data_IF_405390161683
#
_entry.id   IF_405390161683
#
_cell.length_a   1.000
_cell.length_b   1.000
_cell.length_c   1.000
_cell.angle_alpha   90.00
_cell.angle_beta   90.00
_cell.angle_gamma   90.00
#
_symmetry.space_group_name_H-M   'P 1'
#
loop_
_entity.id
_entity.type
_entity.pdbx_description
1 polymer ?
#
# COMPACT_ATOMS: atom_id res chain seq x y z
N UNK A 1 14.51 -8.11 13.48
CA UNK A 1 13.61 -7.21 12.28
C UNK A 1 13.18 -8.26 11.56
N UNK A 2 11.99 -7.85 10.78
CA UNK A 2 11.48 -8.58 9.65
C UNK A 2 12.25 -8.01 8.41
N UNK A 3 12.42 -8.83 7.72
CA UNK A 3 13.37 -8.97 6.19
C UNK A 3 12.06 -8.42 4.95
N UNK A 4 11.61 -7.54 4.37
CA UNK A 4 11.23 -7.41 3.11
C UNK A 4 11.55 -7.80 1.63
N UNK A 5 10.54 -8.71 0.80
CA UNK A 5 10.86 -8.83 0.01
C UNK A 5 11.17 -7.44 -0.83
N UNK A 6 12.28 -7.85 -2.23
CA UNK A 6 12.27 -6.92 -3.12
C UNK A 6 11.09 -6.09 -3.47
N UNK A 7 10.00 -6.81 -4.05
CA UNK A 7 8.81 -6.04 -4.32
C UNK A 7 8.27 -5.18 -3.06
N UNK A 8 8.32 -5.79 -1.97
CA UNK A 8 7.79 -4.56 -0.89
C UNK A 8 8.79 -3.37 -0.82
N UNK A 9 10.22 -3.73 -0.79
CA UNK A 9 11.08 -2.48 -0.88
C UNK A 9 10.67 -1.79 -1.98
N UNK A 10 10.68 -2.22 -3.07
CA UNK A 10 10.06 -1.03 -4.64
C UNK A 10 9.10 -0.58 -4.27
N UNK A 11 8.01 -1.28 -3.19
CA UNK A 11 6.56 -0.58 -2.97
C UNK A 11 6.85 0.96 -2.13
N UNK A 12 7.88 0.76 -1.07
CA UNK A 12 8.21 0.99 -0.01
C UNK A 12 9.04 2.70 -0.62
N UNK A 13 9.65 2.30 -1.71
CA UNK A 13 10.80 3.28 -2.46
C UNK A 13 9.41 4.29 -2.89
N UNK A 14 8.25 3.66 -3.71
CA UNK A 14 7.10 4.39 -4.41
C UNK A 14 6.89 5.36 -3.60
N UNK A 15 5.91 4.43 -2.06
CA UNK A 15 5.23 5.38 -1.16
C UNK A 15 6.19 6.90 -0.81
N UNK A 16 7.70 6.40 -0.55
CA UNK A 16 8.16 7.72 -0.20
C UNK A 16 8.25 8.56 -0.97
N UNK A 17 8.62 8.10 -2.66
CA UNK A 17 8.07 9.28 -3.57
C UNK A 17 7.31 9.77 -3.96
N UNK A 18 5.72 9.21 -3.17
CA UNK A 18 4.39 9.82 -2.99
C UNK A 18 4.30 10.37 -2.09
N UNK A 19 4.82 10.41 -1.09
CA UNK A 19 4.83 11.04 0.46
C UNK A 19 5.32 12.52 -0.44
N UNK A 20 6.41 12.90 -0.78
CA UNK A 20 7.66 13.81 -1.43
C UNK A 20 6.55 14.55 -2.31
N UNK A 21 6.24 14.13 -3.25
CA UNK A 21 5.32 14.31 -4.16
C UNK A 21 3.68 15.38 -4.34
N UNK A 22 3.39 14.70 -3.00
CA UNK A 22 2.10 15.24 -1.93
C UNK A 22 2.60 16.56 -1.29
N UNK A 23 3.59 16.55 -1.03
CA UNK A 23 4.10 17.24 -0.01
C UNK A 23 3.92 17.19 1.72
N UNK A 24 3.72 15.73 1.33
CA UNK A 24 3.91 15.35 2.55
C UNK A 24 4.89 15.00 3.90
N UNK A 25 4.89 15.69 5.48
CA UNK A 25 5.91 15.37 5.93
C UNK A 25 6.61 14.26 6.41
N UNK A 26 5.20 12.96 6.28
CA UNK A 26 5.58 11.66 6.60
C UNK A 26 4.70 10.88 5.86
N UNK A 27 5.49 9.82 5.55
CA UNK A 27 4.97 8.29 4.73
C UNK A 27 3.52 8.07 5.47
N UNK A 28 2.64 8.28 4.70
CA UNK A 28 1.06 7.48 5.57
C UNK A 28 0.98 6.80 4.89
N UNK A 29 -0.56 6.00 5.45
CA UNK A 29 -0.90 4.69 5.06
C UNK A 29 -1.84 4.81 3.62
N UNK A 30 -2.03 6.25 3.09
CA UNK A 30 -2.87 6.50 1.60
C UNK A 30 -1.46 6.57 0.58
N UNK A 31 -0.39 6.85 0.98
CA UNK A 31 0.83 6.97 0.39
C UNK A 31 1.36 5.00 -0.02
N UNK A 32 1.12 4.08 0.87
CA UNK A 32 1.47 2.68 0.80
C UNK A 32 0.53 2.17 -0.09
N UNK A 33 -0.96 2.53 -0.21
CA UNK A 33 -2.29 1.80 -0.77
C UNK A 33 -2.18 2.54 -2.37
N UNK A 34 -1.45 3.64 -2.38
CA UNK A 34 -1.11 4.54 -3.54
C UNK A 34 0.30 3.88 -4.25
N UNK A 35 1.15 3.57 -3.41
CA UNK A 35 2.31 2.56 -4.29
C UNK A 35 1.93 1.45 -4.41
N UNK A 36 1.37 0.83 -3.74
CA UNK A 36 0.44 -0.87 -3.91
C UNK A 36 -0.02 -0.99 -5.25
N UNK A 37 -1.28 -0.10 -5.50
CA UNK A 37 -2.23 0.55 -6.82
C UNK A 37 -1.30 0.87 -8.03
N UNK A 38 0.20 1.32 -7.60
CA UNK A 38 0.77 1.90 -9.03
C UNK A 38 1.85 0.41 -9.18
N UNK A 39 2.35 0.13 -8.33
CA UNK A 39 2.92 -1.18 -8.61
C UNK A 39 1.92 -2.56 -9.23
N UNK A 40 0.97 -2.27 -9.15
CA UNK A 40 0.29 -3.73 -9.54
C UNK A 40 -0.62 -2.87 -11.30
N UNK A 41 -0.19 -1.84 -11.19
CA UNK A 41 -0.69 -1.18 -12.80
C UNK A 41 0.68 -1.64 -12.89
N UNK A 42 1.30 -1.11 -12.57
CA UNK A 42 3.04 -1.49 -13.31
C UNK A 42 3.22 -3.09 -14.03
N UNK A 43 2.59 -3.75 -13.11
CA UNK A 43 2.63 -5.24 -14.01
C UNK A 43 1.70 -5.46 -15.16
N UNK A 44 0.50 -4.58 -14.96
CA UNK A 44 -0.30 -5.12 -16.00
C UNK A 44 0.18 -4.09 -17.36
N UNK A 45 1.03 -3.30 -17.08
CA UNK A 45 1.74 -1.84 -18.48
C UNK A 45 2.23 -3.00 -18.78
N UNK A 46 3.45 -4.12 -18.23
CA UNK A 46 4.61 -5.16 -18.52
C UNK A 46 5.85 -3.59 -18.52
N UNK A 47 5.85 -2.79 -17.63
CA UNK A 47 6.88 -2.09 -16.61
C UNK A 47 7.37 -2.82 -15.56
N UNK A 48 6.93 -3.21 -15.18
CA UNK A 48 7.00 -4.29 -13.78
C UNK A 48 6.98 -5.44 -14.44
N UNK A 49 8.27 -6.44 -14.00
CA UNK A 49 8.04 -7.84 -14.54
C UNK A 49 7.34 -8.74 -13.53
N UNK A 50 5.99 -9.38 -13.76
CA UNK A 50 5.50 -10.28 -13.53
C UNK A 50 6.16 -11.34 -12.98
N UNK A 51 6.12 -11.45 -11.37
CA UNK A 51 6.83 -12.47 -11.04
C UNK A 51 5.65 -13.59 -9.99
N UNK A 52 5.50 -14.23 -9.14
CA UNK A 52 4.70 -15.13 -8.59
C UNK A 52 4.26 -13.76 -7.55
N UNK A 53 4.40 -12.44 -6.73
CA UNK A 53 4.21 -12.35 -6.09
C UNK A 53 3.20 -10.78 -6.14
N UNK A 54 4.01 -10.34 -7.60
CA UNK A 54 3.57 -9.45 -8.15
C UNK A 54 2.11 -9.79 -8.71
N UNK A 55 1.99 -11.03 -9.42
CA UNK A 55 0.78 -11.44 -10.13
C UNK A 55 0.21 -11.54 -8.75
N UNK A 56 0.33 -12.24 -7.93
CA UNK A 56 -1.01 -12.31 -6.47
C UNK A 56 -1.55 -10.65 -6.19
N UNK A 57 -0.64 -9.21 -6.73
CA UNK A 57 -0.97 -8.29 -6.00
C UNK A 57 -1.97 -7.55 -6.98
N UNK A 58 -1.51 -8.24 -8.50
CA UNK A 58 -2.60 -7.57 -9.26
C UNK A 58 -3.85 -8.47 -9.25
N UNK A 59 -3.84 -9.88 -8.95
CA UNK A 59 -4.95 -10.85 -8.73
C UNK A 59 -5.33 -9.98 -7.70
N UNK A 60 -5.27 -9.42 -6.45
CA UNK A 60 -6.02 -8.80 -5.59
C UNK A 60 -6.96 -7.35 -5.88
N UNK A 61 -6.43 -6.91 -6.55
CA UNK A 61 -7.14 -5.56 -7.44
C UNK A 61 -8.05 -5.98 -7.56
N UNK A 62 -7.74 -7.18 -9.06
CA UNK A 62 -8.98 -7.66 -9.93
C UNK A 62 -9.95 -8.12 -9.25
N UNK A 63 -9.53 -9.07 -8.21
CA UNK A 63 -10.57 -10.46 -7.55
C UNK A 63 -11.69 -8.62 -6.70
N UNK A 64 -11.16 -7.64 -6.29
CA UNK A 64 -11.58 -6.70 -5.26
C UNK A 64 -12.36 -6.22 -6.01
N UNK A 65 -12.72 -6.09 -8.38
CA UNK A 65 -13.04 -5.54 -8.48
C UNK A 65 -12.04 -3.68 -8.96
N UNK A 66 -11.48 -3.56 -8.48
CA UNK A 66 -10.64 -2.12 -8.48
C UNK A 66 -9.67 -2.03 -9.55
N UNK A 67 -9.78 -0.97 -10.52
CA UNK A 67 -9.15 -1.26 -11.37
C UNK A 67 -7.44 -0.44 -10.54
N UNK A 68 -6.05 -0.94 -10.61
CA UNK A 68 -5.05 -0.54 -9.94
C UNK A 68 -4.79 1.34 -10.13
N UNK A 69 -5.07 1.40 -11.15
CA UNK A 69 -5.10 3.23 -11.94
C UNK A 69 -5.68 4.06 -11.08
N UNK A 70 -7.10 3.43 -10.55
CA UNK A 70 -8.22 4.15 -10.23
C UNK A 70 -7.80 4.56 -8.42
N UNK A 71 -7.51 3.17 -8.08
CA UNK A 71 -7.10 3.40 -6.90
C UNK A 71 -6.17 4.17 -6.42
N UNK A 72 -4.87 3.72 -7.35
CA UNK A 72 -3.82 4.99 -7.57
C UNK A 72 -3.95 6.37 -7.29
N UNK A 73 -4.90 6.98 -8.45
CA UNK A 73 -5.28 8.16 -8.51
C UNK A 73 -6.12 8.59 -7.19
N UNK A 74 -6.88 7.96 -6.44
CA UNK A 74 -8.03 8.02 -5.68
C UNK A 74 -7.01 8.42 -4.23
N UNK A 75 -6.18 7.77 -4.17
CA UNK A 75 -4.95 7.68 -2.96
C UNK A 75 -4.27 8.85 -2.98
N UNK A 76 -3.78 9.65 -4.46
CA UNK A 76 -2.74 10.38 -4.27
C UNK A 76 -3.50 11.97 -3.39
N UNK A 77 -3.31 11.87 -2.60
CA UNK A 77 -3.29 13.26 -1.38
C UNK A 77 -2.69 14.32 -1.90
N UNK A 78 -3.24 15.61 -2.26
CA UNK A 78 -2.58 16.60 -1.99
C UNK A 78 -2.74 17.18 -0.95
N UNK A 79 -1.04 17.80 -0.50
CA UNK A 79 -1.04 18.55 0.89
C UNK A 79 -1.19 20.20 0.31
N UNK A 80 -1.90 20.99 1.11
CA UNK A 80 -1.91 22.73 0.53
C UNK A 80 -0.89 23.21 1.23
N UNK A 81 -0.02 22.82 2.22
CA UNK A 81 1.57 22.90 2.56
C UNK A 81 2.56 22.41 1.72
N UNK A 82 3.47 22.98 1.61
CA UNK A 82 4.68 22.60 0.88
C UNK A 82 5.27 22.33 1.98
N UNK A 83 5.99 20.77 1.91
CA UNK A 83 6.66 20.21 2.96
C UNK A 83 7.90 20.84 3.06
N UNK A 84 8.93 21.05 4.10
CA UNK A 84 10.73 21.29 3.82
C UNK A 84 10.91 20.37 3.59
N UNK A 85 10.74 18.63 3.25
CA UNK A 85 10.85 17.96 2.78
C UNK A 85 11.46 18.05 1.19
N UNK A 86 10.57 18.96 0.57
CA UNK A 86 10.53 18.84 -0.79
C UNK A 86 12.21 19.26 -1.21
N UNK A 87 13.76 19.20 -0.39
CA UNK A 87 14.62 19.60 -0.70
C UNK A 87 15.10 18.55 -1.00
N UNK A 88 14.85 17.45 -0.54
CA UNK A 88 15.55 15.83 -0.40
C UNK A 88 16.14 15.58 0.77
N UNK A 89 15.34 15.95 1.67
CA UNK A 89 15.55 15.10 3.40
C UNK A 89 15.02 13.59 3.27
N UNK A 90 15.11 12.51 3.82
CA UNK A 90 14.55 11.99 4.33
C UNK A 90 13.22 12.01 4.56
N UNK A 91 12.76 11.23 4.01
CA UNK A 91 10.89 11.29 4.84
C UNK A 91 10.67 9.74 5.51
N UNK A 92 10.15 9.78 6.92
CA UNK A 92 10.26 9.06 7.96
C UNK A 92 8.53 8.37 7.54
N UNK A 93 8.38 7.36 8.26
CA UNK A 93 7.23 6.64 8.69
C UNK A 93 6.42 7.32 9.11
N UNK A 94 5.17 7.65 9.49
CA UNK A 94 4.29 8.25 10.18
C UNK A 94 3.85 7.00 11.28
N UNK A 95 3.44 7.35 12.93
CA UNK A 95 2.81 6.56 13.85
C UNK A 95 2.44 5.45 13.16
N UNK A 96 0.86 5.73 12.41
CA UNK A 96 0.16 5.24 11.91
C UNK A 96 0.98 4.28 10.55
N UNK A 97 1.83 4.61 9.78
CA UNK A 97 2.30 4.08 9.06
C UNK A 97 3.49 3.03 9.42
N UNK A 98 3.95 2.84 11.15
CA UNK A 98 4.47 2.06 11.75
C UNK A 98 3.63 0.93 12.32
N UNK A 99 2.78 1.23 12.73
CA UNK A 99 1.75 0.38 12.94
C UNK A 99 1.33 -0.88 11.86
N UNK A 100 0.98 -0.01 10.49
CA UNK A 100 0.68 -0.97 9.38
C UNK A 100 1.62 -2.26 9.25
N UNK A 101 3.09 -1.61 9.81
CA UNK A 101 4.43 -2.30 9.53
C UNK A 101 4.24 -3.07 10.52
N UNK A 102 4.31 -3.10 11.49
CA UNK A 102 3.85 -4.04 12.65
C UNK A 102 2.91 -5.33 12.26
N UNK A 103 1.44 -4.79 12.02
CA UNK A 103 0.45 -5.61 11.49
C UNK A 103 1.13 -6.65 10.35
N UNK A 104 1.99 -5.97 9.38
CA UNK A 104 2.30 -6.82 8.33
C UNK A 104 3.19 -7.49 8.92
N UNK A 105 3.96 -7.58 9.45
CA UNK A 105 4.95 -8.62 10.15
C UNK A 105 4.14 -9.45 10.72
N UNK A 106 3.14 -9.05 11.42
CA UNK A 106 2.47 -10.27 12.37
C UNK A 106 1.37 -10.95 11.05
N UNK A 107 1.38 -10.64 10.30
CA UNK A 107 0.49 -11.11 9.48
C UNK A 107 1.46 -12.32 8.28
N UNK A 108 2.75 -11.91 8.16
CA UNK A 108 3.62 -13.07 7.87
C UNK A 108 4.50 -13.71 8.28
N UNK A 109 4.37 -13.48 9.48
CA UNK A 109 4.90 -14.47 10.76
C UNK A 109 6.15 -14.46 10.57
N UNK A 110 6.96 -15.93 9.83
CA UNK A 110 8.27 -15.75 10.36
C UNK A 110 9.11 -15.58 8.23
N UNK A 111 7.82 -15.14 7.46
CA UNK A 111 8.88 -14.86 6.53
C UNK A 111 8.33 -13.75 6.09
N UNK A 112 9.24 -13.04 5.05
CA UNK A 112 9.79 -12.04 4.90
C UNK A 112 8.53 -11.30 4.39
N UNK A 113 8.07 -10.06 4.77
CA UNK A 113 6.89 -9.14 4.17
C UNK A 113 6.50 -9.10 3.06
N UNK A 114 5.96 -9.41 2.20
CA UNK A 114 5.53 -9.29 0.83
C UNK A 114 4.72 -8.31 0.93
N UNK A 115 4.39 -7.70 -0.48
CA UNK A 115 3.40 -6.32 -0.62
C UNK A 115 2.03 -7.26 -0.53
N UNK A 116 1.75 -8.37 -0.69
CA UNK A 116 0.56 -9.01 -0.51
C UNK A 116 -0.15 -8.29 1.17
N UNK A 117 0.80 -9.24 2.22
CA UNK A 117 0.81 -8.56 3.67
C UNK A 117 0.67 -7.19 3.76
N UNK A 118 1.63 -6.23 3.22
CA UNK A 118 1.20 -5.17 3.54
C UNK A 118 0.09 -4.79 2.80
N UNK A 119 -0.41 -4.71 1.84
CA UNK A 119 -1.49 -4.69 1.58
C UNK A 119 -3.09 -5.05 2.43
N UNK A 120 -2.62 -5.98 3.16
CA UNK A 120 -3.62 -6.73 3.85
C UNK A 120 -3.50 -5.94 4.86
N UNK A 121 -2.47 -5.44 5.37
CA UNK A 121 -2.29 -4.48 7.18
C UNK A 121 -2.53 -2.95 6.74
N UNK A 122 -2.51 -2.78 5.26
CA UNK A 122 -2.63 -1.24 5.18
C UNK A 122 -4.66 -1.12 5.14
N UNK A 123 -5.64 -2.29 4.70
CA UNK A 123 -6.48 -2.32 4.74
C UNK A 123 -7.15 -2.88 5.82
N UNK A 124 -6.63 -3.56 6.69
CA UNK A 124 -7.23 -4.20 8.07
C UNK A 124 -7.10 -2.88 9.15
N UNK A 125 -5.90 -1.97 8.83
CA UNK A 125 -5.61 -0.71 9.95
C UNK A 125 -6.12 0.38 9.10
N UNK A 126 -7.59 0.09 8.32
CA UNK A 126 -7.35 1.18 7.20
C UNK A 126 -7.62 2.71 8.00
N UNK A 127 -7.16 3.92 7.71
CA UNK A 127 -6.84 5.13 8.31
C UNK A 127 -8.21 6.02 7.41
N UNK A 128 -8.78 6.89 7.72
CA UNK A 128 -9.86 7.69 7.24
C UNK A 128 -9.24 7.90 5.58
N UNK A 129 -8.32 8.72 5.54
CA UNK A 129 -7.76 8.47 3.87
C UNK A 129 -7.50 7.31 3.02
N UNK A 130 -7.50 6.21 3.96
CA UNK A 130 -7.44 4.95 2.60
C UNK A 130 -9.12 4.84 2.96
N UNK A 131 -10.07 4.91 3.89
CA UNK A 131 -11.30 4.84 3.27
C UNK A 131 -11.76 5.44 2.27
N UNK A 132 -11.78 6.70 2.69
CA UNK A 132 -11.93 7.52 1.32
C UNK A 132 -11.59 7.43 0.13
N UNK A 133 -10.35 7.07 -0.29
CA UNK A 133 -9.71 6.52 -1.34
C UNK A 133 -10.50 5.52 -1.89
N UNK A 134 -10.62 4.58 -0.97
CA UNK A 134 -11.25 3.18 -1.46
C UNK A 134 -13.06 3.44 -1.46
N UNK A 135 -13.81 4.14 -1.32
CA UNK A 135 -15.34 4.67 -1.29
C UNK A 135 -15.13 5.52 -2.95
N UNK A 136 -14.13 5.95 -2.95
CA UNK A 136 -13.82 7.20 -4.23
C UNK A 136 -14.10 6.07 -5.35
N UNK A 137 -13.54 5.02 -5.44
CA UNK A 137 -13.63 3.80 -6.46
C UNK A 137 -14.85 2.85 -6.18
N UNK A 138 -15.67 3.31 -5.79
CA UNK A 138 -16.88 2.39 -5.20
C UNK A 138 -16.70 1.13 -4.24
N UNK A 139 -15.28 1.42 -3.65
CA UNK A 139 -15.40 0.13 -2.72
C UNK A 139 -15.45 0.68 -1.25
N UNK A 140 -15.09 -0.55 -0.26
CA UNK A 140 -14.48 -0.56 1.10
C UNK A 140 -13.94 -1.44 1.53
N UNK A 141 -12.59 -1.36 2.38
CA UNK A 141 -11.81 -2.04 2.99
C UNK A 141 -12.61 -3.59 3.51
N UNK A 142 -13.29 -3.68 3.90
CA UNK A 142 -13.87 -5.19 4.23
C UNK A 142 -14.21 -5.64 2.83
N UNK A 143 -14.90 -5.35 2.10
CA UNK A 143 -15.08 -5.86 0.68
C UNK A 143 -13.97 -6.34 -0.04
N UNK A 144 -12.98 -4.84 0.14
CA UNK A 144 -11.94 -5.28 -0.72
C UNK A 144 -11.25 -6.99 0.24
N UNK A 145 -10.80 -6.32 1.31
CA UNK A 145 -10.62 -7.65 1.49
C UNK A 145 -10.79 -8.92 1.42
N UNK A 146 -12.45 -9.19 1.87
CA UNK A 146 -13.00 -10.47 1.30
C UNK A 146 -13.27 -10.72 -0.14
N UNK A 147 -13.15 -10.00 -0.87
CA UNK A 147 -13.21 -10.58 -2.37
C UNK A 147 -11.38 -11.20 -2.70
N UNK A 148 -10.59 -10.51 -1.88
CA UNK A 148 -9.14 -10.51 -2.81
C UNK A 148 -8.59 -11.64 -1.87
N UNK A 149 -9.32 -12.34 -0.82
CA UNK A 149 -8.98 -13.51 -0.03
C UNK A 149 -7.80 -13.52 1.01
N UNK A 150 -7.58 -11.61 1.19
CA UNK A 150 -6.68 -11.27 1.90
C UNK A 150 -6.22 -11.88 3.30
N UNK A 151 -5.01 -12.11 3.37
CA UNK A 151 -5.01 -12.64 5.16
C UNK A 151 -5.00 -11.59 6.12
N UNK A 152 -4.95 -12.11 7.36
CA UNK A 152 -5.43 -11.24 8.31
C UNK A 152 -4.55 -11.37 10.04
N UNK A 153 -4.47 -10.69 10.64
CA UNK A 153 -3.16 -10.56 11.39
C UNK A 153 -4.18 -11.47 12.48
N UNK A 154 -5.05 -11.44 13.03
CA UNK A 154 -6.16 -12.82 13.87
C UNK A 154 -6.17 -13.96 13.45
N UNK A 155 -6.06 -14.78 12.50
CA UNK A 155 -5.65 -15.72 11.93
C UNK A 155 -4.37 -16.36 12.42
N UNK A 156 -4.80 -16.94 13.71
CA UNK A 156 -4.26 -17.72 14.43
C UNK A 156 -4.04 -19.43 13.57
N UNK A 157 -2.79 -19.54 12.81
CA UNK A 157 -2.61 -20.50 11.87
C UNK A 157 -2.45 -21.04 11.63
#
# INVERSE_FOLDING_TARGET
MAELTTTTRLVWKRAAAEAARSGAQHIEPTHVLAALAASAQAVLDGSLQADEETTALKTAFAAAGCLPSAVHRAAQVQHTVPSSHASGGVIHRSPRTRLVFERAESIAGQDAISSIHLLAATLEDADEDVLRALRRVGSDHTSFREKAGLPTSGSAG
#
